data_IF_409585556839
#
_entry.id   IF_409585556839
#
_cell.length_a   1.000
_cell.length_b   1.000
_cell.length_c   1.000
_cell.angle_alpha   90.00
_cell.angle_beta   90.00
_cell.angle_gamma   90.00
#
_symmetry.space_group_name_H-M   'P 1'
#
loop_
_entity.id
_entity.type
_entity.pdbx_description
1 polymer ?
#
# COMPACT_ATOMS: atom_id res chain seq x y z
N UNK A 1 11.93 -12.63 1.08
CA UNK A 1 11.64 -11.51 1.73
C UNK A 1 10.18 -11.11 1.53
N UNK A 2 8.63 -11.23 2.42
CA UNK A 2 7.56 -11.23 1.29
C UNK A 2 7.22 -9.47 2.16
N UNK A 3 6.97 -8.55 1.36
CA UNK A 3 7.06 -7.06 1.46
C UNK A 3 5.09 -7.16 1.23
N UNK A 4 4.40 -6.29 1.91
CA UNK A 4 3.19 -5.77 1.80
C UNK A 4 3.59 -4.20 1.60
N UNK A 5 2.77 -3.94 0.68
CA UNK A 5 2.70 -1.84 0.37
C UNK A 5 0.74 -2.10 -0.09
N UNK A 6 0.58 -1.15 1.37
CA UNK A 6 -1.06 -1.09 1.20
C UNK A 6 -0.83 0.85 0.84
N UNK A 7 -1.40 0.74 -0.45
CA UNK A 7 -1.76 2.55 -1.08
C UNK A 7 -3.04 2.74 -0.82
N UNK A 8 -2.88 3.93 -0.27
CA UNK A 8 -3.91 4.93 -0.23
C UNK A 8 -4.49 5.55 -1.62
N UNK A 9 -5.35 5.03 -2.40
CA UNK A 9 -5.34 5.74 -3.89
C UNK A 9 -5.97 7.45 -3.33
N UNK A 10 -6.55 7.67 -2.54
CA UNK A 10 -7.15 9.09 -2.14
C UNK A 10 -5.85 10.26 -2.07
N UNK A 11 -4.89 9.53 -1.58
CA UNK A 11 -3.68 10.72 -1.37
C UNK A 11 -2.90 11.11 -2.73
N UNK A 12 -3.21 12.67 -2.60
CA UNK A 12 -3.49 12.98 -4.21
C UNK A 12 -2.35 13.32 -5.07
N UNK A 13 -1.51 12.65 -4.87
CA UNK A 13 -0.64 11.94 -6.19
C UNK A 13 -0.83 9.98 -6.72
N UNK A 14 -2.23 10.44 -7.43
CA UNK A 14 -2.77 8.95 -8.16
C UNK A 14 -2.22 8.59 -9.51
N UNK A 15 -1.01 9.70 -9.65
CA UNK A 15 -0.70 9.50 -10.73
C UNK A 15 0.59 8.83 -11.58
N UNK A 16 0.56 7.99 -10.88
CA UNK A 16 1.83 7.03 -11.14
C UNK A 16 2.03 5.33 -9.95
N UNK A 17 0.53 5.19 -9.51
CA UNK A 17 0.25 3.57 -8.77
C UNK A 17 0.10 2.56 -9.73
N UNK A 18 -0.20 2.85 -11.28
CA UNK A 18 -0.30 1.95 -12.30
C UNK A 18 1.30 1.51 -12.74
N UNK A 19 1.89 2.14 -12.73
CA UNK A 19 3.45 1.84 -13.43
C UNK A 19 3.93 1.15 -12.25
N UNK A 20 3.49 1.79 -11.19
CA UNK A 20 4.27 0.98 -9.97
C UNK A 20 3.94 -0.35 -9.76
N UNK A 21 2.29 -0.63 -9.73
CA UNK A 21 1.89 -1.75 -9.59
C UNK A 21 2.68 -2.51 -11.00
N UNK A 22 2.32 -2.28 -12.36
CA UNK A 22 2.92 -2.70 -13.57
C UNK A 22 4.59 -3.16 -13.19
N UNK A 23 5.56 -2.31 -12.43
CA UNK A 23 6.78 -2.79 -12.40
C UNK A 23 6.90 -4.19 -11.06
N UNK A 24 5.82 -3.43 -10.26
CA UNK A 24 5.94 -4.72 -9.07
C UNK A 24 5.04 -5.98 -9.33
N UNK A 25 4.04 -5.65 -9.90
CA UNK A 25 3.88 -7.04 -10.48
C UNK A 25 4.44 -8.24 -10.95
N UNK A 26 5.57 -8.04 -11.48
CA UNK A 26 6.71 -9.12 -11.89
C UNK A 26 7.97 -9.33 -10.52
N UNK A 27 7.67 -9.35 -9.29
CA UNK A 27 7.57 -9.59 -8.51
C UNK A 27 7.06 -10.55 -7.23
N UNK A 28 7.15 -12.05 -7.63
CA UNK A 28 6.61 -13.35 -6.54
C UNK A 28 6.79 -12.69 -4.96
N UNK A 29 7.38 -11.86 -4.44
CA UNK A 29 7.85 -11.24 -3.18
C UNK A 29 6.95 -10.14 -2.45
N UNK A 30 6.21 -9.74 -3.37
CA UNK A 30 5.52 -8.55 -3.01
C UNK A 30 3.96 -8.47 -3.29
N UNK A 31 3.30 -7.84 -2.10
CA UNK A 31 1.43 -7.86 -2.36
C UNK A 31 1.30 -6.57 -2.31
N UNK A 32 -0.01 -6.08 -3.16
CA UNK A 32 -0.15 -4.66 -3.09
C UNK A 32 -1.29 -4.65 -2.96
N UNK A 33 -1.62 -4.08 -1.98
CA UNK A 33 -3.21 -3.60 -1.32
C UNK A 33 -3.87 -2.23 -1.29
N UNK A 34 -5.13 -2.37 -2.05
CA UNK A 34 -5.16 -1.10 -2.20
C UNK A 34 -6.78 -0.58 -1.22
N UNK A 35 -7.04 0.00 0.30
CA UNK A 35 -7.44 0.01 1.03
C UNK A 35 -8.59 1.28 0.90
N UNK A 36 -9.67 1.16 0.78
CA UNK A 36 -10.80 2.25 -0.05
C UNK A 36 -10.96 2.90 1.73
N UNK A 37 -10.90 2.93 2.66
CA UNK A 37 -10.95 3.58 3.86
C UNK A 37 -10.04 3.04 4.81
N UNK A 38 -9.96 4.14 6.30
CA UNK A 38 -8.90 3.80 7.03
C UNK A 38 -9.22 2.47 8.00
N UNK A 39 -10.40 2.04 7.72
CA UNK A 39 -10.99 1.07 8.45
C UNK A 39 -10.41 -0.49 7.42
N UNK A 40 -10.21 -0.20 6.23
CA UNK A 40 -9.65 -1.00 5.52
C UNK A 40 -8.22 -1.21 5.57
N UNK A 41 -7.66 0.05 5.64
CA UNK A 41 -6.18 -0.06 5.96
C UNK A 41 -6.08 -0.63 7.25
N UNK A 42 -6.43 -1.10 8.19
CA UNK A 42 -5.99 -1.17 9.45
C UNK A 42 -5.99 -2.54 9.40
N UNK A 43 -7.74 -3.56 8.68
CA UNK A 43 -7.25 -4.88 8.53
C UNK A 43 -6.51 -5.41 7.84
N UNK A 44 -6.34 -4.74 6.92
CA UNK A 44 -5.29 -5.22 6.09
C UNK A 44 -3.80 -5.00 6.52
N UNK A 45 -3.74 -4.15 7.36
CA UNK A 45 -2.24 -4.53 8.10
C UNK A 45 -2.42 -5.65 9.24
N UNK A 46 -3.51 -5.52 9.72
CA UNK A 46 -3.89 -6.88 10.60
C UNK A 46 -3.50 -7.66 9.86
N UNK A 47 -4.15 -8.47 8.91
CA UNK A 47 -3.59 -9.04 7.84
C UNK A 47 -2.30 -9.65 7.65
N UNK A 48 -1.77 -8.78 7.19
CA UNK A 48 -0.50 -8.89 6.81
C UNK A 48 0.32 -9.08 8.17
N UNK A 49 0.19 -8.96 9.04
CA UNK A 49 1.39 -9.26 10.50
C UNK A 49 0.74 -10.29 10.84
N UNK A 50 -0.64 -11.49 10.49
CA UNK A 50 -0.70 -12.49 10.69
C UNK A 50 -0.88 -13.06 9.66
N UNK A 51 -0.28 -13.17 8.10
CA UNK A 51 0.29 -13.98 7.13
C UNK A 51 1.69 -13.89 7.17
N UNK A 52 2.59 -12.90 7.98
CA UNK A 52 3.99 -13.21 8.43
C UNK A 52 4.45 -12.62 7.08
N UNK A 53 3.95 -10.98 6.50
CA UNK A 53 5.16 -10.40 5.71
C UNK A 53 6.38 -9.77 6.84
N UNK A 54 7.21 -9.52 6.23
CA UNK A 54 8.60 -9.16 6.75
C UNK A 54 8.67 -7.91 6.85
N UNK A 55 8.03 -7.49 5.83
CA UNK A 55 8.03 -5.87 5.67
C UNK A 55 6.85 -5.15 5.31
N UNK A 56 5.83 -4.54 6.48
CA UNK A 56 4.43 -3.95 5.70
C UNK A 56 5.12 -2.17 5.45
N UNK A 57 4.86 -1.67 4.66
CA UNK A 57 4.86 -0.38 4.15
C UNK A 57 3.65 0.10 3.20
N UNK A 58 3.60 1.60 4.09
CA UNK A 58 2.08 2.55 3.65
C UNK A 58 2.64 3.21 2.71
N UNK A 59 2.15 3.58 1.80
CA UNK A 59 2.09 4.46 0.46
C UNK A 59 1.10 5.28 0.00
N UNK A 60 1.19 6.20 0.92
CA UNK A 60 0.78 7.26 1.08
C UNK A 60 1.09 9.13 0.88
N UNK A 61 0.13 9.40 0.15
CA UNK A 61 0.72 11.03 0.26
C UNK A 61 0.60 11.97 1.64
N UNK A 62 1.17 12.19 2.75
CA UNK A 62 1.00 13.02 3.25
C UNK A 62 -0.09 13.88 2.67
N UNK A 63 -1.43 14.27 3.76
CA UNK A 63 -2.26 15.15 3.90
C UNK A 63 -1.73 16.33 4.68
N UNK A 64 -0.60 16.76 3.87
CA UNK A 64 0.40 18.18 4.67
C UNK A 64 -0.66 19.46 3.99
N UNK A 65 -1.25 19.98 5.16
CA UNK A 65 -2.45 20.88 4.96
C UNK A 65 -1.35 21.80 4.11
N UNK A 66 -2.04 22.51 3.15
CA UNK A 66 -1.61 23.62 2.10
C UNK A 66 -1.78 24.93 2.79
N UNK A 67 -0.58 25.25 3.23
CA UNK A 67 -0.82 26.59 4.20
C UNK A 67 -0.56 27.82 3.30
#
# INVERSE_FOLDING_TARGET
>A
MRICILHNPSAGHATDFRSVQQSLAMRDDLTLVEPTSPEALYEAVAEAAREGYDVIAAAGGDRAPRS
#
